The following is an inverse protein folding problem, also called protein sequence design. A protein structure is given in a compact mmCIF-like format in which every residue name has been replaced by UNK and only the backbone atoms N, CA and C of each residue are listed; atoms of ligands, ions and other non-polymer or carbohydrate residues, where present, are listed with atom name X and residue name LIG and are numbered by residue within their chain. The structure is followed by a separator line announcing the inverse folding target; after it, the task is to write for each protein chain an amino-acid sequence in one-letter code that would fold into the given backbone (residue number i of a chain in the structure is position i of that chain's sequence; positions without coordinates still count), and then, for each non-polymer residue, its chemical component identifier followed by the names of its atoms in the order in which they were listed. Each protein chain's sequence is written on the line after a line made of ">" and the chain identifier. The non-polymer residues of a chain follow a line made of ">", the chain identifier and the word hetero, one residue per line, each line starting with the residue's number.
data_IF_814341103698
#
_entry.id   IF_814341103698
#
_cell.length_a   1.000
_cell.length_b   1.000
_cell.length_c   1.000
_cell.angle_alpha   90.00
_cell.angle_beta   90.00
_cell.angle_gamma   90.00
#
_symmetry.space_group_name_H-M   'P 1'
#
loop_
_entity.id
_entity.type
_entity.pdbx_description
1 polymer ?
#
# COMPACT_ATOMS: atom_id res chain seq x y z
N UNK A 1 -9.81 -3.17 -4.08
CA UNK A 1 -9.37 -1.82 -4.56
C UNK A 1 -7.93 -2.38 -5.15
N UNK A 2 -6.81 -1.62 -5.60
CA UNK A 2 -5.55 -1.86 -6.31
C UNK A 2 -4.92 -1.44 -5.00
N UNK A 3 -3.87 -1.79 -4.34
CA UNK A 3 -2.84 -1.41 -3.28
C UNK A 3 -1.89 0.12 -3.71
N UNK A 4 -2.01 -0.06 -4.89
CA UNK A 4 -1.02 0.83 -5.57
C UNK A 4 -2.06 2.53 -5.54
N UNK A 5 -3.14 2.01 -6.27
CA UNK A 5 -4.58 3.28 -5.67
C UNK A 5 -4.92 3.44 -4.36
N UNK A 6 -4.57 2.64 -3.53
CA UNK A 6 -5.23 3.15 -2.28
C UNK A 6 -4.33 3.31 -1.30
N UNK A 7 -2.62 2.89 -1.91
CA UNK A 7 -1.81 3.90 -1.10
C UNK A 7 -1.88 5.27 -1.96
N UNK A 8 -2.17 5.68 -3.09
CA UNK A 8 -1.95 6.80 -3.70
C UNK A 8 -3.13 8.17 -2.94
N UNK A 9 -4.18 7.06 -2.61
CA UNK A 9 -5.30 7.76 -2.61
C UNK A 9 -4.95 8.17 -0.72
N UNK A 10 -4.08 7.58 0.06
CA UNK A 10 -3.80 8.38 1.06
C UNK A 10 -3.03 9.61 1.03
N UNK A 11 -2.66 9.77 0.08
CA UNK A 11 -1.45 11.48 -0.52
C UNK A 11 -0.39 11.06 0.40
N UNK A 12 0.57 9.94 0.71
CA UNK A 12 1.18 9.52 1.17
C UNK A 12 2.48 9.69 -0.01
N UNK A 13 2.15 9.22 -1.10
CA UNK A 13 3.10 8.77 -2.36
C UNK A 13 2.30 8.90 -3.19
N UNK A 14 2.59 8.97 -4.88
CA UNK A 14 2.35 8.84 -6.13
C UNK A 14 2.27 7.67 -6.45
N UNK A 15 1.51 6.95 -7.53
CA UNK A 15 0.96 5.78 -7.59
C UNK A 15 2.24 5.29 -8.18
N UNK A 16 3.02 5.67 -9.26
CA UNK A 16 4.87 5.14 -9.61
C UNK A 16 5.75 5.07 -8.13
N UNK A 17 5.70 5.90 -7.42
CA UNK A 17 6.43 5.51 -6.02
C UNK A 17 5.33 4.34 -5.29
N UNK A 18 4.20 4.27 -4.96
CA UNK A 18 4.11 3.19 -4.39
C UNK A 18 4.31 1.65 -4.62
N UNK A 19 4.13 1.47 -6.23
CA UNK A 19 5.31 0.28 -6.97
C UNK A 19 6.27 0.00 -6.74
N UNK A 20 6.82 1.21 -6.71
CA UNK A 20 8.56 0.89 -6.12
C UNK A 20 8.66 0.91 -4.76
N UNK A 21 7.53 1.06 -3.79
CA UNK A 21 7.83 0.88 -2.11
C UNK A 21 7.13 -0.89 -2.03
N UNK A 22 6.48 -0.68 -2.68
CA UNK A 22 5.85 -2.05 -2.57
C UNK A 22 6.79 -3.19 -3.36
N UNK A 23 7.48 -3.19 -4.50
CA UNK A 23 8.82 -3.92 -4.90
C UNK A 23 9.49 -4.04 -4.16
N UNK A 24 10.30 -2.95 -3.39
CA UNK A 24 11.38 -2.48 -2.21
C UNK A 24 10.93 -3.53 -0.55
N UNK A 25 9.75 -4.10 -1.13
CA UNK A 25 8.47 -4.90 -0.24
C UNK A 25 8.74 -4.04 1.37
N UNK A 26 8.61 -2.75 1.28
CA UNK A 26 8.38 -2.09 2.63
C UNK A 26 6.92 -1.51 2.68
N UNK A 27 5.93 -2.37 1.93
CA UNK A 27 4.49 -1.99 2.13
C UNK A 27 4.17 -3.53 2.57
N UNK A 28 3.17 -3.71 3.89
CA UNK A 28 2.69 -4.72 4.41
C UNK A 28 1.23 -4.64 4.42
N UNK A 29 0.78 -5.63 4.01
CA UNK A 29 -0.74 -5.64 4.15
C UNK A 29 -1.03 -6.99 5.02
N UNK A 30 -1.87 -6.12 6.28
CA UNK A 30 -2.25 -7.45 7.22
C UNK A 30 -1.39 -8.02 7.85
N UNK A 31 0.12 -7.71 7.76
CA UNK A 31 1.32 -8.21 8.22
C UNK A 31 2.14 -8.91 7.71
N UNK A 32 1.86 -9.31 6.48
CA UNK A 32 2.55 -10.07 4.90
C UNK A 32 2.66 -9.27 4.47
N UNK A 33 4.39 -8.95 3.51
CA UNK A 33 5.00 -8.14 2.62
C UNK A 33 3.59 -8.32 1.29
N UNK A 34 3.26 -6.94 0.43
CA UNK A 34 2.50 -6.75 -0.39
C UNK A 34 3.20 -7.04 -1.55
N UNK A 35 2.61 -7.40 -2.49
CA UNK A 35 3.16 -7.83 -4.21
C UNK A 35 2.51 -6.70 -4.67
N UNK A 36 3.66 -6.41 -5.72
CA UNK A 36 2.89 -5.03 -6.89
C UNK A 36 1.87 -5.77 -7.93
N UNK A 37 1.05 -5.04 -8.21
CA UNK A 37 -0.30 -5.15 -8.70
C UNK A 37 -1.08 -5.74 -7.81
N UNK A 38 -1.20 -6.29 -6.40
CA UNK A 38 -1.96 -6.81 -5.20
C UNK A 38 -2.99 -5.79 -5.14
N UNK A 39 -4.17 -6.46 -4.97
CA UNK A 39 -5.46 -5.99 -4.18
C UNK A 39 -5.45 -5.97 -2.91
N UNK A 40 -6.26 -4.94 -2.07
CA UNK A 40 -6.86 -4.67 -1.51
C UNK A 40 -8.34 -4.67 -0.94
N UNK A 41 -8.74 -4.95 -0.05
CA UNK A 41 -10.14 -5.55 0.68
C UNK A 41 -10.53 -4.19 1.51
N UNK A 42 -11.47 -3.67 1.92
CA UNK A 42 -12.27 -2.72 2.63
C UNK A 42 -12.14 -3.34 3.92
N UNK A 43 -10.97 -2.48 4.60
CA UNK A 43 -10.88 -2.68 6.17
C UNK A 43 -9.23 -3.79 6.30
N UNK A 44 -8.31 -3.28 4.81
CA UNK A 44 -7.69 -4.56 4.95
C UNK A 44 -6.25 -2.92 6.11
N UNK A 45 -5.54 -3.57 7.00
CA UNK A 45 -4.31 -2.95 7.13
C UNK A 45 -3.00 -2.72 6.67
N UNK A 46 -3.02 -1.66 5.56
CA UNK A 46 -1.79 -1.65 4.99
C UNK A 46 -0.79 -0.54 5.84
N UNK A 47 0.68 -1.02 5.68
CA UNK A 47 1.51 -0.14 6.46
C UNK A 47 2.40 -0.22 5.09
N UNK A 48 2.87 1.35 5.18
CA UNK A 48 4.10 1.83 4.20
C UNK A 48 5.37 2.22 5.52
N UNK A 49 6.26 1.37 5.49
CA UNK A 49 7.93 2.02 6.06
C UNK A 49 7.07 1.97 7.68
N UNK A 50 6.66 0.59 7.87
CA UNK A 50 5.83 0.58 9.39
C UNK A 50 4.90 1.71 9.73
N UNK A 51 4.85 2.60 8.67
CA UNK A 51 3.49 3.69 9.19
C UNK A 51 2.32 2.94 8.36
N UNK A 52 1.30 2.89 9.37
CA UNK A 52 -0.46 2.78 9.50
C UNK A 52 -1.10 3.40 8.04
N UNK A 53 -1.82 3.17 6.86
CA UNK A 53 -2.27 4.15 6.02
C UNK A 53 -3.31 4.06 5.84
N UNK A 54 -4.46 4.87 5.75
CA UNK A 54 -6.03 4.60 5.80
C UNK A 54 -6.23 5.55 4.58
N UNK A 55 -6.68 5.23 3.65
CA UNK A 55 -7.43 6.05 2.69
C UNK A 55 -8.68 7.19 3.86
N UNK A 56 -8.54 8.15 3.06
CA UNK A 56 -9.87 8.77 2.75
C UNK A 56 -11.05 8.87 2.84
#
# INVERSE_FOLDING_TARGET
>A
MRLNNYISSTGLCSRREADKLIEQGKVTVNGKKAQVGQTVEEGAMVKVNNKLIKPK
#
